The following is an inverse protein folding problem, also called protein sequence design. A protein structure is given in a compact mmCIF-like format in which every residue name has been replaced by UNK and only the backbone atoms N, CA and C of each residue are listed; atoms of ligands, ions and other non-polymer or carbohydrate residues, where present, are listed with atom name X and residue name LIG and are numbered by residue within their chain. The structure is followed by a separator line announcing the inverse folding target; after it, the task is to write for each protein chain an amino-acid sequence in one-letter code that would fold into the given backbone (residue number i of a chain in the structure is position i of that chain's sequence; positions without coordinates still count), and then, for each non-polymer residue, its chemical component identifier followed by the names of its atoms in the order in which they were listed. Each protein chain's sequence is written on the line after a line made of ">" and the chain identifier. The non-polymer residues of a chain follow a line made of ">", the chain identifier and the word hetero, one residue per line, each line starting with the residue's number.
data_IF_989010546980
#
_entry.id   IF_989010546980
#
_cell.length_a   1.000
_cell.length_b   1.000
_cell.length_c   1.000
_cell.angle_alpha   90.00
_cell.angle_beta   90.00
_cell.angle_gamma   90.00
#
_symmetry.space_group_name_H-M   'P 1'
#
loop_
_entity.id
_entity.type
_entity.pdbx_description
1 polymer ?
#
# COMPACT_ATOMS: atom_id res chain seq x y z
N UNK A 1 29.04 14.04 13.84
CA UNK A 1 29.27 13.14 14.99
C UNK A 1 27.75 12.65 15.84
N UNK A 2 27.24 14.15 16.91
CA UNK A 2 26.13 13.86 17.56
C UNK A 2 24.85 13.62 16.85
N UNK A 3 24.20 13.62 15.72
CA UNK A 3 24.09 12.83 15.13
C UNK A 3 24.22 11.23 15.29
N UNK A 4 25.15 10.88 14.17
CA UNK A 4 25.55 9.84 14.00
C UNK A 4 25.10 8.78 15.30
N UNK A 5 25.62 9.49 16.17
CA UNK A 5 25.42 8.99 17.84
C UNK A 5 24.06 8.23 17.94
N UNK A 6 23.02 9.63 17.45
CA UNK A 6 21.71 9.01 17.98
C UNK A 6 20.96 8.15 16.66
N UNK A 7 21.46 8.40 15.84
CA UNK A 7 21.34 7.39 14.84
C UNK A 7 21.02 5.84 14.73
N UNK A 8 23.05 5.48 15.60
CA UNK A 8 23.21 4.45 16.12
C UNK A 8 22.38 4.03 17.34
N UNK A 9 22.23 4.82 18.14
CA UNK A 9 21.27 4.97 19.72
C UNK A 9 19.85 4.33 19.05
N UNK A 10 19.82 4.62 18.14
CA UNK A 10 17.64 4.67 17.34
C UNK A 10 17.51 2.76 17.28
N UNK A 11 18.91 2.89 16.15
CA UNK A 11 18.93 1.30 15.71
C UNK A 11 19.22 0.45 17.11
N UNK A 12 20.29 0.47 17.77
CA UNK A 12 20.20 -0.22 18.83
C UNK A 12 18.90 -0.61 19.74
N UNK A 13 18.15 0.35 20.03
CA UNK A 13 16.92 0.36 21.08
C UNK A 13 15.94 -0.50 20.17
N UNK A 14 15.76 -0.94 19.04
CA UNK A 14 15.29 -2.61 18.28
C UNK A 14 15.78 -3.74 19.06
N UNK A 15 16.38 -3.69 19.49
CA UNK A 15 17.39 -5.05 20.42
C UNK A 15 16.89 -4.93 21.91
N UNK A 16 16.26 -3.89 22.43
CA UNK A 16 15.85 -3.79 23.43
C UNK A 16 13.89 -4.22 23.88
N UNK A 17 14.10 -4.55 24.73
CA UNK A 17 12.41 -4.79 25.01
C UNK A 17 12.26 -5.17 26.58
N UNK A 18 11.33 -4.64 27.48
CA UNK A 18 10.05 -4.77 26.56
C UNK A 18 10.14 -2.66 26.12
N UNK A 19 9.65 -2.57 24.73
CA UNK A 19 8.99 -1.75 24.18
C UNK A 19 8.15 -0.56 24.69
N UNK A 20 8.63 0.16 25.01
CA UNK A 20 8.06 1.27 25.96
C UNK A 20 7.54 2.44 25.48
N UNK A 21 6.76 3.52 25.45
CA UNK A 21 6.40 4.95 25.61
C UNK A 21 7.94 5.61 25.42
N UNK A 22 8.47 5.96 26.27
CA UNK A 22 9.51 6.29 26.33
C UNK A 22 11.09 6.01 25.00
N UNK A 23 10.88 5.16 24.90
CA UNK A 23 11.46 4.64 23.69
C UNK A 23 10.82 5.16 22.61
N UNK A 24 9.76 5.16 22.26
CA UNK A 24 8.57 5.42 21.32
C UNK A 24 9.70 6.77 20.70
N UNK A 25 8.58 7.58 22.12
CA UNK A 25 9.34 9.26 22.04
C UNK A 25 10.30 9.31 22.09
N UNK A 26 11.43 8.72 22.70
CA UNK A 26 12.79 9.04 21.84
C UNK A 26 13.78 9.13 20.11
N UNK A 27 12.82 7.59 19.61
CA UNK A 27 13.02 7.54 18.24
C UNK A 27 12.15 8.34 17.61
N UNK A 28 10.96 9.05 17.90
CA UNK A 28 10.12 9.92 17.26
C UNK A 28 10.47 11.55 17.49
N UNK A 29 11.29 11.74 18.24
CA UNK A 29 11.94 13.14 18.73
C UNK A 29 13.19 13.16 17.43
N UNK A 30 14.09 11.66 17.52
CA UNK A 30 15.06 11.96 16.44
C UNK A 30 14.83 11.82 15.25
N UNK A 31 13.95 10.88 14.80
CA UNK A 31 12.95 11.14 13.18
C UNK A 31 12.82 12.63 13.19
N UNK A 32 11.94 13.39 14.19
CA UNK A 32 11.55 14.47 13.68
C UNK A 32 12.33 15.45 13.96
N UNK A 33 13.59 15.45 14.19
CA UNK A 33 14.98 16.60 14.17
C UNK A 33 15.75 15.65 13.13
N UNK A 34 15.55 14.84 12.19
CA UNK A 34 16.43 14.31 11.18
C UNK A 34 15.58 14.39 10.07
N UNK A 35 14.84 14.95 9.45
CA UNK A 35 14.24 15.17 8.33
C UNK A 35 15.01 15.39 7.20
N UNK A 36 15.24 14.68 6.21
CA UNK A 36 15.96 14.87 5.17
C UNK A 36 17.50 14.23 5.39
N UNK A 37 17.39 13.65 6.53
CA UNK A 37 18.62 12.98 6.69
C UNK A 37 18.50 10.80 6.40
N UNK A 38 19.63 10.09 5.20
CA UNK A 38 19.29 9.21 4.72
C UNK A 38 18.17 8.23 5.82
N UNK A 39 18.79 8.00 7.08
CA UNK A 39 17.98 6.87 7.64
C UNK A 39 16.72 7.11 8.15
N UNK A 40 15.64 8.26 7.95
CA UNK A 40 14.84 8.80 8.64
C UNK A 40 13.83 9.21 7.49
N UNK A 41 12.69 8.77 7.68
CA UNK A 41 11.69 9.67 6.76
C UNK A 41 10.32 10.24 8.13
N UNK A 42 9.92 11.10 7.62
CA UNK A 42 8.90 12.01 8.31
C UNK A 42 7.71 12.08 7.68
N UNK A 43 6.39 11.05 7.23
CA UNK A 43 5.35 11.75 6.31
C UNK A 43 3.95 11.84 7.72
N UNK A 44 3.28 12.59 6.84
CA UNK A 44 2.19 13.43 7.51
C UNK A 44 1.13 13.46 6.41
N UNK A 45 -0.31 12.47 6.98
CA UNK A 45 -0.85 12.38 5.90
C UNK A 45 -2.15 13.19 6.64
N UNK A 46 -2.66 14.32 5.94
CA UNK A 46 -4.13 14.82 6.42
C UNK A 46 -5.10 14.00 6.06
N UNK A 47 -6.22 14.34 7.31
CA UNK A 47 -7.13 12.95 7.59
C UNK A 47 -8.08 14.19 7.14
N UNK A 48 -8.60 14.35 5.61
CA UNK A 48 -9.89 15.07 5.06
C UNK A 48 -10.77 14.42 5.25
N UNK A 49 -11.88 14.77 6.24
CA UNK A 49 -13.26 14.63 6.27
C UNK A 49 -14.10 14.99 5.62
N UNK A 50 -15.10 14.46 5.00
CA UNK A 50 -16.47 15.18 4.22
C UNK A 50 -17.27 15.75 5.07
N UNK A 51 -17.86 14.58 6.17
CA UNK A 51 -18.79 15.57 7.17
C UNK A 51 -17.57 15.91 8.69
N UNK A 52 -18.81 16.15 9.48
CA UNK A 52 -18.02 15.94 10.77
C UNK A 52 -16.66 15.63 10.72
N UNK A 53 -15.53 16.51 11.88
CA UNK A 53 -14.40 15.57 12.20
C UNK A 53 -14.91 14.53 13.22
N UNK A 54 -15.93 14.83 14.37
CA UNK A 54 -15.90 13.94 15.40
C UNK A 54 -16.24 12.31 15.00
N UNK A 55 -17.26 12.36 14.18
CA UNK A 55 -18.23 11.32 13.61
C UNK A 55 -17.16 10.35 12.74
N UNK A 56 -16.67 11.54 11.27
CA UNK A 56 -15.61 10.67 10.78
C UNK A 56 -14.06 9.96 11.48
N UNK A 57 -13.57 10.63 12.51
CA UNK A 57 -12.74 10.25 12.98
C UNK A 57 -12.77 9.12 13.74
N UNK A 58 -13.84 8.79 14.67
CA UNK A 58 -14.35 7.88 15.35
C UNK A 58 -14.61 6.53 14.36
N UNK A 59 -15.27 7.11 13.35
CA UNK A 59 -15.12 5.22 12.28
C UNK A 59 -13.79 5.02 11.65
N UNK A 60 -12.92 5.99 11.46
CA UNK A 60 -11.82 6.17 11.23
C UNK A 60 -10.75 5.48 12.31
N UNK A 61 -11.06 5.69 13.70
CA UNK A 61 -10.02 5.19 14.43
C UNK A 61 -10.62 3.35 14.87
N UNK A 62 -11.72 2.87 14.84
CA UNK A 62 -12.02 2.10 14.65
C UNK A 62 -11.61 0.97 13.09
N UNK A 63 -12.01 1.46 12.13
CA UNK A 63 -11.38 0.50 11.51
C UNK A 63 -9.81 0.81 10.99
N UNK A 64 -9.42 1.87 11.51
CA UNK A 64 -7.56 1.85 11.85
C UNK A 64 -6.93 0.47 12.93
N UNK A 65 -7.71 0.07 13.59
CA UNK A 65 -7.36 -0.95 14.42
C UNK A 65 -7.72 -2.27 13.96
N UNK A 66 -8.02 -1.84 12.69
CA UNK A 66 -8.69 -3.19 11.78
C UNK A 66 -7.86 -3.58 10.63
N UNK A 67 -6.71 -2.07 10.38
CA UNK A 67 -5.74 -2.48 9.35
C UNK A 67 -4.75 -3.63 9.47
N UNK A 68 -4.62 -4.46 8.58
CA UNK A 68 -3.94 -5.60 8.55
C UNK A 68 -2.45 -5.07 7.11
N UNK A 69 -0.96 -5.49 8.01
CA UNK A 69 -0.04 -5.42 7.34
C UNK A 69 0.66 -6.84 7.00
N UNK A 70 0.94 -7.49 5.83
CA UNK A 70 1.33 -8.68 5.74
C UNK A 70 2.56 -8.86 6.74
N UNK A 71 2.42 -9.95 7.32
CA UNK A 71 3.81 -10.35 8.07
C UNK A 71 3.83 -9.47 9.09
N UNK A 72 2.88 -8.72 9.46
CA UNK A 72 3.63 -7.38 10.98
C UNK A 72 2.23 -7.13 11.75
N UNK A 73 2.36 -6.98 12.93
CA UNK A 73 0.90 -6.82 13.68
C UNK A 73 1.30 -5.17 14.25
N UNK A 74 0.26 -4.34 13.96
CA UNK A 74 -0.44 -3.31 14.81
C UNK A 74 -0.06 -2.72 16.28
N UNK A 75 0.97 -2.97 16.97
CA UNK A 75 0.69 -2.94 18.01
C UNK A 75 0.65 -1.36 19.41
N UNK A 76 0.13 -0.70 19.88
CA UNK A 76 -0.48 0.47 20.20
C UNK A 76 0.04 0.54 21.72
N UNK A 77 1.09 1.41 21.91
CA UNK A 77 1.55 1.90 23.12
C UNK A 77 1.51 3.47 23.49
N UNK A 78 0.57 3.94 24.97
CA UNK A 78 -0.18 5.14 25.04
C UNK A 78 -0.31 5.62 23.76
N UNK A 79 0.20 7.18 23.14
CA UNK A 79 -0.75 7.38 21.68
C UNK A 79 0.22 6.99 20.33
N UNK A 80 0.82 6.21 20.58
CA UNK A 80 1.69 5.76 19.69
C UNK A 80 1.26 4.09 18.79
N UNK A 81 1.12 4.28 17.56
CA UNK A 81 0.88 2.85 17.36
C UNK A 81 2.36 2.66 16.34
N UNK A 82 2.70 0.75 16.41
CA UNK A 82 3.64 1.02 15.98
C UNK A 82 3.52 -0.48 15.38
N UNK A 83 5.11 -0.79 14.08
CA UNK A 83 4.83 -2.46 13.81
C UNK A 83 5.37 -3.32 14.18
N UNK A 84 5.21 -4.17 15.07
CA UNK A 84 6.45 -5.65 15.00
C UNK A 84 5.98 -6.73 14.00
N UNK A 85 6.90 -7.89 14.27
CA UNK A 85 6.94 -8.67 13.57
C UNK A 85 5.41 -9.40 14.09
N UNK A 86 4.90 -10.34 13.29
CA UNK A 86 3.93 -11.31 13.30
C UNK A 86 4.33 -13.08 13.86
N UNK A 87 4.25 -13.58 14.53
CA UNK A 87 5.31 -14.68 14.67
C UNK A 87 4.72 -15.67 13.33
N UNK A 88 5.47 -15.50 12.32
CA UNK A 88 5.52 -17.14 11.41
C UNK A 88 6.43 -17.91 11.39
N UNK A 89 6.00 -19.21 11.35
CA UNK A 89 7.29 -20.41 11.64
C UNK A 89 8.38 -19.62 10.74
N UNK A 90 9.95 -20.54 11.29
CA UNK A 90 10.58 -19.81 10.33
C UNK A 90 10.84 -20.25 9.30
N UNK A 91 9.74 -21.63 8.46
CA UNK A 91 9.92 -22.05 7.24
C UNK A 91 9.34 -20.97 6.55
N UNK A 92 8.29 -19.99 6.78
CA UNK A 92 8.06 -18.93 5.76
C UNK A 92 8.54 -17.77 5.84
N UNK A 93 9.24 -18.08 6.07
CA UNK A 93 10.28 -16.28 6.13
C UNK A 93 10.96 -16.76 4.70
N UNK A 94 11.51 -18.15 4.90
CA UNK A 94 12.18 -18.40 3.35
C UNK A 94 11.58 -18.29 2.00
N UNK A 95 10.31 -19.12 2.02
CA UNK A 95 9.27 -18.49 0.96
C UNK A 95 8.79 -17.97 0.75
N UNK A 96 9.06 -16.34 1.48
CA UNK A 96 9.30 -14.81 1.03
C UNK A 96 10.25 -14.45 0.37
N UNK A 97 11.02 -15.00 0.30
CA UNK A 97 12.80 -14.14 -0.26
C UNK A 97 12.63 -15.78 -1.35
N UNK A 98 12.28 -15.89 -2.49
CA UNK A 98 12.32 -16.60 -4.17
C UNK A 98 13.94 -15.79 -4.32
N UNK A 99 14.63 -16.39 -3.99
CA UNK A 99 16.25 -16.15 -4.46
C UNK A 99 16.11 -16.70 -5.94
N UNK A 100 15.86 -16.19 -6.84
CA UNK A 100 15.57 -16.75 -8.49
C UNK A 100 17.07 -16.58 -8.85
N UNK A 101 18.20 -17.65 -8.56
CA UNK A 101 19.22 -17.52 -8.95
C UNK A 101 19.15 -18.59 -10.28
N UNK A 102 18.89 -18.03 -11.42
CA UNK A 102 19.38 -19.11 -12.64
C UNK A 102 20.59 -19.53 -13.18
N UNK A 103 20.74 -20.69 -12.86
CA UNK A 103 20.97 -21.39 -13.67
C UNK A 103 20.96 -23.08 -13.19
N UNK A 104 20.95 -24.40 -13.90
CA UNK A 104 20.98 -25.32 -14.39
C UNK A 104 22.27 -26.30 -13.40
N UNK A 105 22.12 -26.82 -12.67
CA UNK A 105 21.93 -28.49 -13.22
C UNK A 105 22.33 -29.52 -11.96
N UNK A 106 21.79 -30.27 -12.59
CA UNK A 106 21.12 -31.68 -11.72
C UNK A 106 22.31 -32.66 -11.08
N UNK A 107 22.56 -32.71 -9.97
CA UNK A 107 22.87 -34.11 -9.15
C UNK A 107 22.56 -34.10 -8.22
N UNK A 108 21.73 -35.55 -7.68
CA UNK A 108 21.42 -35.24 -6.21
C UNK A 108 22.34 -36.29 -5.61
N UNK A 109 22.63 -36.07 -3.73
CA UNK A 109 22.96 -37.06 -3.26
C UNK A 109 22.88 -36.12 -1.89
N UNK A 110 21.78 -37.45 -1.05
CA UNK A 110 21.50 -37.39 0.28
C UNK A 110 22.32 -37.27 1.04
N UNK A 111 22.72 -36.17 2.40
CA UNK A 111 23.68 -36.77 3.33
C UNK A 111 22.98 -36.02 4.17
N UNK A 112 22.24 -36.70 5.22
CA UNK A 112 22.26 -36.54 7.12
C UNK A 112 22.92 -35.91 7.43
N UNK A 113 22.65 -34.83 7.79
CA UNK A 113 23.26 -34.24 8.90
C UNK A 113 22.83 -34.01 10.39
N UNK A 114 23.43 -35.15 11.70
CA UNK A 114 23.19 -35.15 12.68
C UNK A 114 23.31 -33.57 13.59
N UNK A 115 22.42 -33.74 14.42
CA UNK A 115 22.70 -32.89 15.58
C UNK A 115 22.87 -33.15 16.73
N UNK A 116 24.20 -32.62 16.86
CA UNK A 116 24.75 -32.57 18.74
C UNK A 116 23.75 -31.75 19.72
N UNK A 117 23.40 -32.65 20.55
CA UNK A 117 22.84 -32.17 22.13
C UNK A 117 24.05 -31.85 22.59
N UNK A 118 23.91 -30.66 23.60
CA UNK A 118 24.68 -30.41 24.79
C UNK A 118 25.00 -30.90 25.97
N UNK A 119 26.10 -31.23 26.34
CA UNK A 119 26.45 -31.67 27.52
C UNK A 119 26.81 -31.10 28.58
N UNK A 120 26.53 -30.23 29.64
CA UNK A 120 27.13 -29.76 31.09
C UNK A 120 28.18 -30.54 31.69
N UNK A 121 29.39 -30.55 32.01
CA UNK A 121 29.91 -30.53 33.59
C UNK A 121 30.62 -29.99 33.27
N UNK A 122 30.51 -29.51 35.03
CA UNK A 122 32.13 -28.68 35.54
C UNK A 122 33.48 -28.77 36.05
N UNK A 123 34.34 -27.88 36.08
CA UNK A 123 35.37 -28.02 36.56
C UNK A 123 36.98 -28.57 36.31
N UNK A 124 37.88 -27.90 35.94
CA UNK A 124 38.82 -27.52 37.06
C UNK A 124 40.25 -26.97 36.29
N UNK A 125 40.65 -25.75 36.78
CA UNK A 125 42.20 -25.11 37.14
C UNK A 125 43.65 -25.63 36.11
N UNK A 126 44.35 -25.33 35.37
CA UNK A 126 45.58 -25.02 36.25
C UNK A 126 46.08 -24.36 34.27
N UNK A 127 46.57 -22.81 34.87
CA UNK A 127 47.92 -21.84 34.58
C UNK A 127 48.58 -22.43 33.21
N UNK A 128 49.79 -21.38 33.28
CA UNK A 128 50.83 -21.33 32.08
C UNK A 128 50.80 -20.12 30.94
N UNK A 129 50.78 -19.21 31.14
CA UNK A 129 51.71 -18.51 30.39
C UNK A 129 52.44 -18.29 29.17
N UNK A 130 53.30 -16.95 28.50
CA UNK A 130 53.90 -17.18 27.59
C UNK A 130 53.62 -17.04 26.26
N UNK A 131 52.57 -15.39 25.43
CA UNK A 131 53.91 -14.94 25.07
C UNK A 131 54.82 -15.18 23.63
N UNK A 132 54.86 -14.50 22.35
CA UNK A 132 55.42 -13.76 21.54
C UNK A 132 54.82 -14.65 20.08
N UNK A 133 54.22 -13.88 19.40
CA UNK A 133 55.04 -13.08 18.29
C UNK A 133 55.79 -13.39 17.25
N UNK A 134 55.03 -13.08 16.05
CA UNK A 134 55.73 -13.13 14.53
C UNK A 134 57.42 -13.45 14.39
N UNK A 135 57.69 -14.16 13.33
CA UNK A 135 58.88 -14.12 12.06
C UNK A 135 58.57 -14.31 10.79
N UNK A 136 58.73 -13.42 9.88
CA UNK A 136 59.00 -12.91 8.71
C UNK A 136 59.84 -14.06 7.93
N UNK A 137 59.55 -14.53 6.87
CA UNK A 137 60.50 -14.33 5.57
C UNK A 137 60.74 -15.00 4.66
N UNK A 138 60.94 -13.84 3.12
CA UNK A 138 60.65 -14.49 1.65
C UNK A 138 61.57 -15.36 0.91
N UNK A 139 61.51 -16.08 0.54
CA UNK A 139 62.22 -16.41 -0.60
C UNK A 139 61.91 -16.84 -2.10
N UNK A 140 61.75 -16.45 -3.50
CA UNK A 140 61.91 -17.14 -4.79
C UNK A 140 61.60 -18.43 -5.07
N UNK A 141 60.61 -18.41 -6.22
CA UNK A 141 60.67 -20.04 -7.00
C UNK A 141 59.70 -19.38 -8.15
N UNK A 142 60.94 -19.13 -9.22
CA UNK A 142 60.27 -18.91 -10.78
C UNK A 142 59.58 -20.16 -11.28
N UNK A 143 58.14 -20.32 -12.15
CA UNK A 143 58.16 -20.73 -13.31
C UNK A 143 57.28 -19.93 -14.01
N UNK A 144 57.79 -20.04 -15.46
CA UNK A 144 56.68 -19.60 -16.26
C UNK A 144 55.35 -20.47 -16.29
N UNK A 145 54.33 -20.08 -16.23
CA UNK A 145 53.15 -21.09 -16.87
C UNK A 145 52.43 -19.47 -17.26
N UNK A 146 52.60 -19.59 -19.03
CA UNK A 146 51.48 -18.94 -19.69
C UNK A 146 49.78 -19.36 -19.16
N UNK A 147 48.63 -18.81 -19.04
CA UNK A 147 47.57 -19.12 -18.43
C UNK A 147 46.72 -17.81 -18.57
N UNK A 148 45.94 -17.49 -19.18
CA UNK A 148 45.59 -16.15 -19.32
C UNK A 148 44.61 -16.09 -17.99
N UNK A 149 44.99 -14.95 -17.32
CA UNK A 149 44.20 -14.40 -16.41
C UNK A 149 43.12 -14.02 -17.04
N UNK A 150 41.57 -15.18 -17.39
CA UNK A 150 40.35 -14.54 -16.96
C UNK A 150 40.02 -14.10 -15.59
N UNK A 151 40.95 -12.35 -15.49
CA UNK A 151 39.54 -11.89 -14.17
C UNK A 151 38.50 -11.70 -14.17
N UNK A 152 37.21 -13.20 -14.34
CA UNK A 152 35.87 -12.72 -13.59
C UNK A 152 36.17 -12.01 -12.53
N UNK A 153 36.07 -10.03 -13.01
CA UNK A 153 35.60 -9.91 -11.71
C UNK A 153 34.31 -10.32 -11.73
N UNK A 154 34.06 -11.09 -10.90
CA UNK A 154 32.94 -11.18 -10.47
C UNK A 154 32.55 -10.06 -9.13
N UNK A 155 31.77 -9.52 -10.30
CA UNK A 155 30.98 -7.92 -9.52
C UNK A 155 30.53 -8.88 -8.10
N UNK A 156 31.21 -8.40 -7.10
CA UNK A 156 30.52 -8.79 -5.37
C UNK A 156 29.65 -8.15 -5.66
N UNK A 157 28.75 -9.26 -5.52
CA UNK A 157 27.08 -8.87 -5.01
C UNK A 157 27.69 -8.99 -3.48
N UNK A 158 27.94 -7.84 -3.10
CA UNK A 158 28.14 -7.30 -1.97
C UNK A 158 26.80 -8.38 -0.92
N UNK A 159 27.28 -9.28 -0.43
CA UNK A 159 26.43 -10.42 0.35
C UNK A 159 25.62 -10.09 1.61
N UNK A 160 24.50 -9.24 1.61
CA UNK A 160 24.06 -8.66 2.57
C UNK A 160 22.81 -9.76 3.13
N UNK A 161 23.72 -10.68 3.04
CA UNK A 161 22.57 -12.14 3.79
C UNK A 161 22.82 -11.36 5.76
N UNK A 162 23.89 -10.88 6.19
CA UNK A 162 23.87 -10.40 7.34
C UNK A 162 22.35 -9.82 8.00
N UNK A 163 22.18 -9.02 7.15
CA UNK A 163 20.52 -8.28 7.26
C UNK A 163 19.33 -9.36 7.30
N UNK A 164 19.28 -10.77 6.72
CA UNK A 164 18.27 -11.71 7.16
C UNK A 164 18.87 -11.91 8.47
N UNK A 165 20.06 -12.31 8.80
CA UNK A 165 20.61 -12.73 10.32
C UNK A 165 20.10 -11.69 11.26
N UNK A 166 20.55 -10.55 11.11
CA UNK A 166 20.18 -9.58 11.75
C UNK A 166 18.78 -9.15 12.29
N UNK A 167 17.84 -9.18 11.43
CA UNK A 167 16.32 -9.85 11.13
C UNK A 167 15.89 -10.63 12.22
N UNK A 168 16.44 -11.90 11.77
CA UNK A 168 16.01 -13.47 12.10
C UNK A 168 16.37 -13.29 13.87
N UNK A 169 17.77 -12.58 14.03
CA UNK A 169 18.12 -12.33 15.84
C UNK A 169 16.57 -11.51 16.74
N UNK A 170 16.26 -10.44 15.80
CA UNK A 170 15.85 -9.54 16.72
C UNK A 170 14.14 -10.55 17.10
N UNK A 171 13.67 -10.44 18.01
CA UNK A 171 12.07 -11.07 18.70
C UNK A 171 11.21 -10.89 17.71
N UNK A 172 10.73 -9.19 18.50
CA UNK A 172 9.57 -8.07 17.71
C UNK A 172 10.10 -7.45 16.99
N UNK A 173 10.58 -6.93 16.85
CA UNK A 173 10.80 -5.70 15.66
C UNK A 173 11.44 -5.92 14.66
N UNK A 174 11.20 -5.23 13.51
CA UNK A 174 12.08 -5.35 12.37
C UNK A 174 13.58 -4.76 12.43
N UNK A 175 14.37 -4.90 10.85
CA UNK A 175 15.69 -3.93 10.88
C UNK A 175 15.29 -2.73 10.92
N UNK A 176 14.15 -1.91 11.50
CA UNK A 176 13.39 -0.65 11.18
C UNK A 176 12.68 -0.09 11.99
N UNK A 177 12.18 0.89 12.24
CA UNK A 177 10.89 1.49 13.19
C UNK A 177 9.84 2.11 12.55
N UNK A 178 9.21 1.41 12.51
CA UNK A 178 7.48 2.24 11.44
C UNK A 178 6.86 2.80 13.01
N UNK A 179 6.59 4.19 13.01
CA UNK A 179 5.88 4.61 14.51
C UNK A 179 4.83 5.40 13.99
N UNK A 180 3.61 5.33 13.84
CA UNK A 180 2.81 5.97 13.59
C UNK A 180 2.00 6.80 15.05
N UNK A 181 1.79 8.53 14.71
CA UNK A 181 0.70 8.97 15.86
C UNK A 181 -0.16 9.41 15.39
N UNK A 182 -1.72 9.49 15.84
CA UNK A 182 -2.40 9.92 14.87
C UNK A 182 -3.39 10.88 15.83
N UNK A 183 -3.19 11.99 15.64
CA UNK A 183 -3.80 13.12 15.89
C UNK A 183 -5.33 13.55 14.81
N UNK A 184 -6.32 14.05 15.58
CA UNK A 184 -7.62 14.41 15.11
C UNK A 184 -7.33 14.67 13.37
N UNK A 185 -6.91 15.50 13.04
CA UNK A 185 -7.18 15.39 11.62
C UNK A 185 -5.57 15.09 10.44
N UNK A 186 -4.46 14.62 11.46
CA UNK A 186 -3.32 13.86 10.92
C UNK A 186 -2.66 12.47 11.61
N UNK A 187 -2.65 12.18 10.24
CA UNK A 187 -1.76 10.52 10.55
C UNK A 187 -0.28 11.24 10.21
N UNK A 188 0.60 11.03 11.64
CA UNK A 188 2.18 11.31 11.21
C UNK A 188 2.92 10.24 11.32
N UNK A 189 3.35 9.64 10.45
CA UNK A 189 4.56 8.29 10.00
C UNK A 189 5.97 8.66 10.79
N UNK A 190 6.84 8.05 11.28
CA UNK A 190 7.70 8.09 11.44
C UNK A 190 8.76 6.97 11.38
N UNK A 191 9.55 7.11 10.25
CA UNK A 191 10.06 5.80 9.95
C UNK A 191 11.68 6.34 9.83
N UNK A 192 12.39 4.88 10.80
CA UNK A 192 14.15 5.51 10.99
C UNK A 192 14.49 3.24 10.74
N UNK A 193 15.40 3.36 9.53
CA UNK A 193 16.25 2.57 9.48
C UNK A 193 17.60 3.24 8.90
N UNK A 194 18.49 2.25 9.97
CA UNK A 194 20.18 2.51 9.38
C UNK A 194 20.67 2.38 8.42
N UNK A 195 19.94 1.43 7.06
CA UNK A 195 20.62 0.42 6.38
C UNK A 195 19.71 1.00 4.61
N UNK A 196 19.12 2.02 5.06
CA UNK A 196 18.91 2.62 3.95
C UNK A 196 19.48 2.79 2.40
N UNK A 197 20.42 3.43 2.57
CA UNK A 197 21.40 3.15 1.55
C UNK A 197 21.89 1.95 0.98
N UNK A 198 22.04 0.99 1.75
CA UNK A 198 22.13 -0.39 0.88
C UNK A 198 21.20 -1.11 -0.47
N UNK A 199 22.02 -1.21 -1.15
CA UNK A 199 21.35 -1.28 -2.75
C UNK A 199 20.71 -2.76 -2.65
N UNK A 200 20.30 -3.59 -1.85
CA UNK A 200 19.77 -4.78 -1.67
C UNK A 200 18.16 -4.94 -1.61
N UNK A 201 17.64 -6.25 -2.04
CA UNK A 201 16.61 -6.30 -2.50
C UNK A 201 15.77 -6.23 -0.85
N UNK A 202 16.58 -6.60 0.34
CA UNK A 202 15.79 -6.50 1.10
C UNK A 202 15.16 -5.13 2.27
N UNK A 203 16.31 -4.30 1.73
CA UNK A 203 16.02 -2.87 1.78
C UNK A 203 14.83 -2.40 0.99
N UNK A 204 14.53 -2.39 -0.33
CA UNK A 204 13.56 -2.22 -1.28
C UNK A 204 12.28 -3.04 -0.41
N UNK A 205 12.14 -3.80 0.42
CA UNK A 205 10.73 -4.81 1.30
C UNK A 205 10.77 -3.44 2.54
N UNK A 206 11.54 -3.41 3.17
CA UNK A 206 11.43 -2.36 4.25
C UNK A 206 10.74 -1.00 3.78
N UNK A 207 10.89 -0.28 2.60
CA UNK A 207 10.58 0.71 2.21
C UNK A 207 8.95 0.50 1.46
N UNK A 208 9.00 -0.47 0.62
CA UNK A 208 7.33 -1.10 0.15
C UNK A 208 6.36 -1.24 1.70
N UNK A 209 7.02 -1.88 2.16
CA UNK A 209 6.18 -1.78 3.62
C UNK A 209 5.82 -0.76 4.03
N UNK A 210 6.63 0.52 4.33
CA UNK A 210 6.60 1.71 4.70
C UNK A 210 5.32 2.46 3.56
N UNK A 211 5.41 2.63 2.77
CA UNK A 211 4.47 2.95 1.10
C UNK A 211 3.39 2.33 1.41
N UNK A 212 3.01 0.94 1.96
CA UNK A 212 1.56 0.15 1.82
C UNK A 212 0.96 0.71 3.18
N UNK A 213 1.63 1.24 4.35
CA UNK A 213 1.07 1.55 5.36
C UNK A 213 0.70 3.08 5.26
N UNK A 214 1.57 3.31 4.05
CA UNK A 214 1.19 5.20 3.81
C UNK A 214 -0.11 4.96 3.18
N UNK A 215 -0.39 4.13 2.15
CA UNK A 215 -1.26 3.97 0.98
C UNK A 215 -3.10 3.28 1.78
N UNK A 216 -2.44 2.19 2.54
CA UNK A 216 -3.64 1.90 3.63
C UNK A 216 -4.53 2.62 4.35
N UNK A 217 -3.52 3.73 5.23
CA UNK A 217 -4.09 4.75 5.33
C UNK A 217 -4.74 6.07 4.33
N UNK A 218 -4.45 6.13 3.12
CA UNK A 218 -4.97 7.02 2.67
C UNK A 218 -6.42 6.79 2.11
N UNK A 219 -6.80 4.92 1.97
CA UNK A 219 -7.69 4.34 1.13
C UNK A 219 -8.15 4.08 2.68
N UNK A 220 -7.84 4.15 3.99
CA UNK A 220 -8.52 3.94 5.04
C UNK A 220 -9.68 5.44 4.63
N UNK A 221 -8.94 6.40 4.95
CA UNK A 221 -9.62 8.04 5.10
C UNK A 221 -10.63 7.95 3.72
N UNK A 222 -10.33 7.83 2.77
CA UNK A 222 -11.86 7.38 1.43
C UNK A 222 -12.50 6.73 1.53
N UNK A 223 -12.55 5.66 2.83
CA UNK A 223 -13.27 4.89 2.58
C UNK A 223 -13.80 5.04 3.60
N UNK A 224 -13.72 5.65 4.80
CA UNK A 224 -14.56 6.36 5.56
C UNK A 224 -15.52 7.52 5.18
N UNK A 225 -14.97 8.34 4.06
CA UNK A 225 -15.69 9.17 3.59
C UNK A 225 -16.77 8.43 2.77
N UNK A 226 -16.30 7.57 1.67
CA UNK A 226 -17.38 6.73 0.84
C UNK A 226 -18.58 6.29 2.18
N UNK A 227 -18.10 5.98 3.07
CA UNK A 227 -19.07 4.82 3.94
C UNK A 227 -20.16 6.23 4.57
N UNK A 228 -19.56 7.02 4.81
CA UNK A 228 -20.70 8.33 5.01
C UNK A 228 -21.27 8.81 3.98
N UNK A 229 -20.94 9.00 3.25
CA UNK A 229 -21.83 9.76 1.85
C UNK A 229 -22.24 8.32 1.73
N UNK A 230 -22.66 7.07 1.42
CA UNK A 230 -23.48 5.99 1.16
C UNK A 230 -24.28 6.17 2.19
N UNK A 231 -24.30 6.06 3.33
CA UNK A 231 -25.25 6.05 4.34
C UNK A 231 -26.00 7.48 3.89
N UNK A 232 -25.54 8.89 3.50
CA UNK A 232 -26.29 10.00 3.34
C UNK A 232 -27.31 9.03 2.63
N UNK A 233 -26.68 9.05 1.44
CA UNK A 233 -27.51 8.92 0.32
C UNK A 233 -28.67 7.88 0.27
N UNK A 234 -28.76 6.63 1.07
CA UNK A 234 -29.30 6.07 1.29
C UNK A 234 -30.66 6.36 2.39
N UNK A 235 -30.54 7.44 3.14
CA UNK A 235 -31.17 7.96 4.29
C UNK A 235 -31.48 9.26 3.35
N UNK A 236 -31.30 10.13 2.44
CA UNK A 236 -31.83 10.82 1.98
C UNK A 236 -32.67 11.08 0.64
N UNK A 237 -31.88 9.48 -0.19
CA UNK A 237 -32.10 9.46 -1.38
C UNK A 237 -31.98 10.63 -2.35
N UNK A 238 -30.86 11.36 -2.08
CA UNK A 238 -30.15 12.50 -2.75
C UNK A 238 -28.41 11.59 -2.77
N UNK A 239 -28.26 11.99 -4.15
CA UNK A 239 -26.85 11.33 -4.08
C UNK A 239 -26.16 13.21 -4.59
N UNK A 240 -24.53 12.91 -3.67
CA UNK A 240 -23.70 14.32 -3.78
C UNK A 240 -23.04 14.08 -4.60
N UNK A 241 -22.22 15.07 -5.04
CA UNK A 241 -21.48 15.57 -6.47
C UNK A 241 -20.21 14.62 -6.14
N UNK A 242 -19.87 14.40 -4.60
CA UNK A 242 -18.62 14.04 -4.39
C UNK A 242 -18.50 12.36 -4.47
N UNK A 243 -19.99 11.94 -4.48
CA UNK A 243 -19.84 10.27 -4.22
C UNK A 243 -19.55 9.71 -6.01
N UNK A 244 -20.68 10.66 -6.66
CA UNK A 244 -20.40 10.07 -8.25
C UNK A 244 -20.67 11.90 -9.00
N UNK A 245 -20.84 11.83 -9.86
CA UNK A 245 -20.62 13.49 -10.55
C UNK A 245 -22.50 13.08 -11.23
N UNK A 246 -23.21 14.92 -11.40
CA UNK A 246 -24.20 15.13 -11.18
C UNK A 246 -24.19 14.51 -12.94
N UNK A 247 -25.54 13.79 -13.88
CA UNK A 247 -25.86 13.38 -14.93
C UNK A 247 -25.54 14.62 -16.12
N UNK A 248 -25.88 15.75 -15.53
CA UNK A 248 -26.01 16.97 -16.53
C UNK A 248 -24.41 17.95 -16.27
N UNK A 249 -23.26 17.20 -15.90
CA UNK A 249 -21.92 17.53 -16.33
C UNK A 249 -21.40 17.84 -17.93
N UNK A 250 -22.28 19.09 -17.75
CA UNK A 250 -21.93 19.77 -19.35
C UNK A 250 -20.40 20.12 -19.67
N UNK A 251 -19.35 19.65 -18.80
CA UNK A 251 -17.99 20.16 -19.05
C UNK A 251 -17.13 19.44 -19.95
N UNK A 252 -17.96 18.31 -20.79
CA UNK A 252 -17.01 17.81 -22.20
C UNK A 252 -17.96 17.81 -23.25
N UNK A 253 -18.29 18.86 -23.81
CA UNK A 253 -18.98 19.35 -25.26
C UNK A 253 -17.25 20.04 -25.96
N UNK A 254 -16.44 19.17 -26.49
CA UNK A 254 -16.08 18.61 -27.69
C UNK A 254 -16.00 17.41 -28.24
N UNK A 255 -16.58 17.19 -29.26
CA UNK A 255 -16.78 16.03 -30.35
C UNK A 255 -16.24 14.64 -29.79
N UNK A 256 -17.52 13.50 -29.45
CA UNK A 256 -16.96 12.41 -29.23
C UNK A 256 -18.41 12.33 -30.06
N UNK A 257 -19.07 12.17 -31.21
CA UNK A 257 -19.58 11.01 -31.60
C UNK A 257 -19.44 9.77 -31.36
N UNK A 258 -19.98 9.13 -30.34
CA UNK A 258 -19.80 7.76 -29.89
C UNK A 258 -20.35 7.32 -30.90
N UNK A 259 -19.28 6.74 -31.86
CA UNK A 259 -20.01 5.53 -32.79
C UNK A 259 -19.60 4.57 -31.83
N UNK A 260 -19.93 3.29 -31.82
CA UNK A 260 -19.61 2.33 -31.12
C UNK A 260 -18.58 1.18 -31.34
N UNK A 261 -17.43 1.18 -30.62
CA UNK A 261 -16.47 0.32 -30.75
C UNK A 261 -15.85 0.72 -29.24
N UNK A 262 -15.70 -0.18 -28.13
CA UNK A 262 -14.86 -1.14 -26.88
C UNK A 262 -14.24 0.12 -26.67
N UNK A 263 -14.36 0.07 -25.15
CA UNK A 263 -13.48 0.93 -24.43
C UNK A 263 -13.67 -0.02 -23.17
N UNK A 264 -12.46 -1.53 -22.96
CA UNK A 264 -11.73 -1.74 -21.98
C UNK A 264 -11.33 -0.99 -21.41
N UNK A 265 -12.09 -0.80 -19.79
CA UNK A 265 -11.33 -0.07 -18.30
C UNK A 265 -9.69 -0.72 -18.13
N UNK A 266 -9.13 -0.22 -19.36
CA UNK A 266 -7.66 -0.17 -18.88
C UNK A 266 -7.21 1.16 -18.51
N UNK A 267 -6.94 1.09 -16.47
CA UNK A 267 -6.11 2.25 -16.47
C UNK A 267 -5.08 1.95 -15.60
N UNK A 268 -4.02 1.68 -16.11
CA UNK A 268 -2.52 1.66 -15.71
C UNK A 268 -1.40 2.66 -16.47
N UNK A 269 -0.82 3.30 -15.80
CA UNK A 269 0.44 3.95 -16.21
C UNK A 269 0.73 5.15 -17.24
N UNK A 270 1.59 6.01 -17.07
CA UNK A 270 2.82 7.19 -17.47
C UNK A 270 2.26 8.49 -17.60
N UNK A 271 2.40 9.50 -16.95
CA UNK A 271 3.89 9.96 -16.57
C UNK A 271 4.04 10.85 -17.97
N UNK A 272 4.52 12.23 -17.73
CA UNK A 272 5.18 13.15 -18.64
C UNK A 272 4.85 13.63 -19.80
N UNK A 273 4.91 14.71 -19.84
CA UNK A 273 5.36 15.80 -20.81
C UNK A 273 3.86 16.59 -21.80
N UNK A 274 3.63 17.79 -21.30
CA UNK A 274 3.87 18.73 -22.75
C UNK A 274 3.49 19.76 -21.84
N UNK A 275 4.82 20.71 -21.40
CA UNK A 275 4.51 22.37 -21.58
C UNK A 275 4.26 23.15 -22.61
N UNK A 276 3.45 23.43 -22.78
CA UNK A 276 3.44 24.63 -24.22
C UNK A 276 2.54 25.80 -24.06
N UNK A 277 3.83 26.62 -23.79
CA UNK A 277 3.26 27.97 -23.59
C UNK A 277 2.30 28.94 -24.76
N UNK A 278 1.43 29.54 -25.26
CA UNK A 278 1.30 30.59 -25.12
C UNK A 278 -0.03 30.95 -25.53
N UNK A 279 -0.33 32.28 -24.98
CA UNK A 279 -1.86 33.22 -25.67
C UNK A 279 -2.94 33.22 -24.63
N UNK A 280 -2.85 33.98 -23.86
CA UNK A 280 -3.66 34.92 -23.44
C UNK A 280 -5.26 35.54 -24.52
N UNK A 281 -5.95 35.33 -24.12
CA UNK A 281 -6.85 36.27 -24.00
C UNK A 281 -8.60 35.91 -23.73
N UNK A 282 -9.29 36.41 -22.78
CA UNK A 282 -10.96 37.01 -22.51
C UNK A 282 -11.78 36.06 -22.30
N UNK A 283 -11.56 35.34 -21.66
CA UNK A 283 -13.29 34.58 -21.01
C UNK A 283 -13.08 34.41 -19.95
N UNK A 284 -13.86 35.23 -18.88
CA UNK A 284 -14.02 35.27 -17.07
C UNK A 284 -14.82 33.72 -17.41
N UNK A 285 -13.93 33.02 -16.03
CA UNK A 285 -13.96 31.96 -16.04
C UNK A 285 -14.88 32.22 -14.70
N UNK A 286 -16.17 32.18 -14.95
CA UNK A 286 -17.34 32.64 -13.78
C UNK A 286 -16.78 31.01 -12.88
N UNK A 287 -15.88 31.04 -11.83
CA UNK A 287 -15.82 30.48 -10.69
C UNK A 287 -17.48 30.16 -10.09
N UNK A 288 -18.05 29.46 -10.32
CA UNK A 288 -19.45 29.21 -9.57
C UNK A 288 -19.13 28.28 -8.12
N UNK A 289 -18.70 28.74 -7.15
CA UNK A 289 -19.22 28.69 -6.15
C UNK A 289 -17.55 27.28 -5.09
N UNK A 290 -17.11 28.18 -4.98
CA UNK A 290 -15.62 27.38 -4.13
C UNK A 290 -16.35 27.28 -2.79
N UNK A 291 -17.70 26.60 -1.96
CA UNK A 291 -17.20 26.36 -0.73
C UNK A 291 -16.73 24.86 -0.38
N UNK A 292 -15.67 24.61 -0.09
CA UNK A 292 -14.52 23.66 0.00
C UNK A 292 -13.90 23.47 -0.93
N UNK A 293 -12.44 23.74 -1.58
CA UNK A 293 -11.81 23.08 -2.35
C UNK A 293 -11.26 22.19 -2.71
N UNK A 294 -11.43 21.00 -1.44
CA UNK A 294 -10.99 20.15 -0.92
C UNK A 294 -10.79 18.37 -1.96
N UNK A 295 -12.06 18.45 -2.45
CA UNK A 295 -12.33 17.59 -3.62
C UNK A 295 -13.09 17.51 -4.41
N UNK A 296 -12.35 16.65 -5.62
CA UNK A 296 -13.25 16.71 -6.81
C UNK A 296 -14.47 16.22 -7.35
N UNK A 297 -15.51 16.50 -7.88
CA UNK A 297 -16.58 15.57 -8.25
C UNK A 297 -16.29 14.03 -8.52
N UNK A 298 -17.08 12.76 -7.77
CA UNK A 298 -16.96 11.59 -8.10
C UNK A 298 -15.20 11.19 -7.49
N UNK A 299 -14.76 12.17 -6.73
CA UNK A 299 -13.68 11.68 -5.86
C UNK A 299 -13.73 10.37 -5.43
N UNK A 300 -14.92 10.01 -4.40
CA UNK A 300 -15.30 8.83 -3.71
C UNK A 300 -16.14 8.08 -4.29
N UNK A 301 -15.84 8.02 -5.97
CA UNK A 301 -16.95 6.81 -5.97
C UNK A 301 -16.42 5.27 -6.20
N UNK A 302 -17.13 4.81 -5.96
CA UNK A 302 -17.01 3.10 -5.00
C UNK A 302 -16.76 2.22 -6.46
N UNK A 303 -15.48 1.35 -6.45
CA UNK A 303 -15.08 0.02 -7.34
C UNK A 303 -16.67 -0.53 -7.26
N UNK A 304 -16.81 -0.90 -8.38
CA UNK A 304 -17.83 -2.39 -8.96
C UNK A 304 -17.58 -3.42 -8.14
N UNK A 305 -18.57 -4.08 -6.96
CA UNK A 305 -18.18 -4.52 -6.17
C UNK A 305 -19.00 -6.25 -6.68
N UNK A 306 -20.31 -5.98 -7.48
CA UNK A 306 -20.89 -7.06 -8.57
C UNK A 306 -21.41 -6.37 -9.47
N UNK A 307 -21.06 -7.41 -10.36
CA UNK A 307 -22.16 -6.70 -12.27
C UNK A 307 -22.80 -8.63 -12.64
N UNK A 308 -23.84 -8.14 -13.26
CA UNK A 308 -24.74 -9.47 -13.84
C UNK A 308 -25.16 -8.36 -14.66
N UNK A 309 -25.02 -9.92 -16.12
CA UNK A 309 -25.87 -9.35 -17.34
C UNK A 309 -27.07 -10.67 -17.53
N UNK A 310 -28.06 -10.16 -18.11
CA UNK A 310 -29.52 -11.26 -18.07
C UNK A 310 -29.58 -10.94 -19.31
N UNK A 311 -30.41 -12.09 -20.01
CA UNK A 311 -30.36 -11.88 -21.73
C UNK A 311 -31.83 -11.46 -21.60
N UNK A 312 -32.83 -10.50 -22.17
CA UNK A 312 -33.85 -9.86 -22.22
C UNK A 312 -34.14 -10.67 -23.17
N UNK A 313 -35.59 -11.55 -22.99
CA UNK A 313 -36.73 -12.10 -23.97
C UNK A 313 -36.56 -11.31 -25.17
N UNK A 314 -37.01 -11.88 -26.69
CA UNK A 314 -37.12 -11.22 -27.54
C UNK A 314 -38.50 -10.29 -27.38
N UNK A 315 -39.30 -11.37 -26.92
CA UNK A 315 -41.28 -10.45 -25.93
C UNK A 315 -40.56 -9.41 -25.42
N UNK A 316 -39.68 -9.18 -24.55
CA UNK A 316 -40.04 -8.09 -24.02
C UNK A 316 -38.60 -6.96 -24.93
N UNK A 317 -38.57 -7.15 -25.66
CA UNK A 317 -37.61 -6.11 -26.62
C UNK A 317 -38.62 -5.03 -27.28
N UNK A 318 -39.23 -5.33 -27.44
CA UNK A 318 -40.22 -4.63 -28.15
C UNK A 318 -41.94 -3.99 -27.58
N UNK A 319 -41.38 -2.73 -27.11
CA UNK A 319 -42.84 -1.90 -26.65
C UNK A 319 -43.75 -1.74 -28.33
N UNK A 320 -44.97 -1.64 -27.62
CA UNK A 320 -45.97 -1.58 -28.95
C UNK A 320 -46.12 0.36 -29.43
N UNK A 321 -45.37 0.04 -30.62
CA UNK A 321 -44.45 1.56 -31.33
C UNK A 321 -43.57 2.28 -30.93
N UNK A 322 -42.51 2.42 -31.89
CA UNK A 322 -41.63 3.36 -31.74
C UNK A 322 -41.13 3.37 -30.29
N UNK A 323 -40.85 2.87 -29.14
CA UNK A 323 -40.66 3.40 -27.70
C UNK A 323 -39.01 2.68 -27.65
N UNK A 324 -38.39 3.96 -27.49
CA UNK A 324 -36.60 3.58 -27.65
C UNK A 324 -36.56 2.52 -26.16
N UNK A 325 -37.92 2.35 -25.18
CA UNK A 325 -37.15 1.90 -24.11
C UNK A 325 -38.25 0.28 -24.01
N UNK A 326 -37.31 -0.67 -24.07
CA UNK A 326 -37.65 -2.14 -24.12
C UNK A 326 -38.71 -2.72 -23.13
N UNK A 327 -39.98 -3.09 -22.88
CA UNK A 327 -40.73 -3.83 -22.05
C UNK A 327 -40.32 -4.93 -20.38
N UNK A 328 -39.19 -4.98 -20.96
CA UNK A 328 -38.23 -5.57 -19.90
C UNK A 328 -37.69 -4.30 -18.94
N UNK A 329 -37.08 -3.47 -19.23
CA UNK A 329 -36.20 -1.99 -18.49
C UNK A 329 -37.55 -1.39 -18.24
N UNK A 330 -38.72 -1.11 -18.82
CA UNK A 330 -39.92 -0.70 -17.98
C UNK A 330 -40.23 -1.25 -16.76
N UNK A 331 -40.66 -2.75 -16.89
CA UNK A 331 -40.61 -3.45 -15.63
C UNK A 331 -39.78 -3.53 -14.78
N UNK A 332 -38.37 -3.49 -15.15
CA UNK A 332 -37.28 -3.22 -13.94
C UNK A 332 -37.38 -2.22 -13.42
N UNK A 333 -37.35 -0.91 -14.06
CA UNK A 333 -37.65 0.43 -13.41
C UNK A 333 -38.60 0.44 -12.27
N UNK A 334 -39.47 0.02 -13.03
CA UNK A 334 -41.31 -0.33 -11.84
C UNK A 334 -40.70 -0.59 -10.79
N UNK A 335 -40.00 -2.15 -10.62
CA UNK A 335 -38.96 -2.57 -9.38
C UNK A 335 -38.59 -1.77 -8.72
N UNK A 336 -37.52 -1.37 -9.29
CA UNK A 336 -36.50 -0.37 -8.35
C UNK A 336 -37.19 0.86 -8.05
N UNK A 337 -37.92 1.45 -8.59
CA UNK A 337 -38.72 2.93 -8.22
C UNK A 337 -38.57 3.26 -6.74
N UNK A 338 -38.82 1.98 -6.11
CA UNK A 338 -38.70 2.16 -4.55
C UNK A 338 -37.00 2.11 -3.83
N UNK A 339 -36.27 2.09 -4.67
CA UNK A 339 -34.70 2.78 -4.49
C UNK A 339 -34.08 3.39 -5.31
N UNK A 340 -34.81 3.78 -5.92
CA UNK A 340 -34.86 5.45 -6.76
C UNK A 340 -33.98 6.32 -5.85
N UNK A 341 -32.94 6.97 -6.76
CA UNK A 341 -32.21 8.25 -6.08
C UNK A 341 -32.83 9.35 -7.07
N UNK A 342 -33.78 10.51 -6.23
CA UNK A 342 -33.82 11.45 -6.66
C UNK A 342 -33.45 12.53 -7.34
N UNK A 343 -32.15 12.69 -7.11
CA UNK A 343 -31.19 13.66 -7.81
C UNK A 343 -30.15 13.31 -8.85
N UNK A 344 -30.59 11.59 -9.37
CA UNK A 344 -29.61 10.94 -10.52
C UNK A 344 -30.37 10.07 -11.32
N UNK A 345 -30.40 10.47 -12.98
CA UNK A 345 -31.29 9.27 -13.62
C UNK A 345 -30.29 7.70 -13.47
N UNK A 346 -31.12 7.00 -13.09
CA UNK A 346 -30.24 5.79 -13.13
C UNK A 346 -29.82 4.83 -12.20
N UNK A 347 -30.14 5.32 -10.81
CA UNK A 347 -29.41 5.10 -9.68
C UNK A 347 -30.28 4.63 -8.74
N UNK A 348 -29.76 3.69 -7.92
CA UNK A 348 -30.63 3.16 -7.07
C UNK A 348 -29.95 2.68 -5.85
N UNK A 349 -30.49 3.14 -4.44
CA UNK A 349 -29.56 2.73 -3.40
C UNK A 349 -29.98 1.47 -2.81
N UNK A 350 -29.48 0.73 -2.31
CA UNK A 350 -30.09 -0.59 -1.34
C UNK A 350 -29.14 -0.68 -0.22
N UNK A 351 -29.72 -1.61 0.99
CA UNK A 351 -28.96 -1.73 2.14
C UNK A 351 -29.31 -2.83 2.26
N UNK A 352 -28.20 -3.57 2.82
CA UNK A 352 -28.37 -5.00 2.52
C UNK A 352 -28.89 -5.47 4.04
N UNK A 353 -28.61 -6.89 4.81
CA UNK A 353 -28.78 -7.08 6.53
C UNK A 353 -27.88 -6.73 7.32
N UNK A 354 -26.67 -6.59 7.16
CA UNK A 354 -25.35 -6.48 7.48
C UNK A 354 -25.09 -5.14 7.23
N UNK A 355 -25.70 -4.51 7.22
CA UNK A 355 -26.22 -2.29 7.32
C UNK A 355 -24.97 -2.19 6.04
N UNK A 356 -24.38 -3.03 5.19
CA UNK A 356 -23.91 -2.44 3.89
C UNK A 356 -24.90 -1.69 3.04
N UNK A 357 -24.03 -0.28 2.67
CA UNK A 357 -24.85 0.41 1.42
C UNK A 357 -24.19 0.39 0.61
N UNK A 358 -24.92 -0.20 -0.92
CA UNK A 358 -24.52 0.06 -2.11
C UNK A 358 -25.54 1.04 -3.38
N UNK A 359 -25.16 1.32 -4.20
CA UNK A 359 -25.69 2.01 -5.26
C UNK A 359 -25.22 1.22 -6.42
N UNK A 360 -26.19 1.12 -7.39
CA UNK A 360 -26.29 0.56 -8.76
C UNK A 360 -26.91 1.18 -9.75
N UNK A 361 -26.12 0.97 -10.82
CA UNK A 361 -27.08 1.69 -11.83
C UNK A 361 -26.91 0.39 -13.00
N UNK A 362 -28.11 0.34 -14.22
CA UNK A 362 -28.25 -0.63 -14.97
C UNK A 362 -27.83 -0.09 -16.21
N UNK A 363 -27.56 -0.89 -17.63
CA UNK A 363 -27.59 -0.61 -19.22
C UNK A 363 -28.11 -1.36 -19.75
N UNK A 364 -28.67 -0.93 -20.74
CA UNK A 364 -29.24 -1.96 -21.94
C UNK A 364 -27.86 -1.62 -22.88
N UNK A 365 -28.09 -3.33 -23.23
CA UNK A 365 -26.68 -3.54 -23.73
C UNK A 365 -26.85 -3.74 -25.38
N UNK A 366 -26.93 -3.90 -26.60
CA UNK A 366 -26.99 -4.36 -27.84
C UNK A 366 -26.19 -5.02 -28.41
N UNK A 367 -25.96 -6.25 -28.53
CA UNK A 367 -24.90 -7.00 -28.91
C UNK A 367 -25.10 -6.82 -30.32
N UNK A 368 -24.30 -6.54 -31.17
CA UNK A 368 -24.54 -6.78 -32.86
C UNK A 368 -23.51 -7.33 -33.24
N UNK A 369 -23.81 -8.90 -33.51
CA UNK A 369 -23.27 -10.43 -33.92
C UNK A 369 -22.87 -9.62 -35.33
N UNK A 370 -22.06 -9.09 -35.56
CA UNK A 370 -21.37 -9.38 -37.28
C UNK A 370 -21.15 -10.39 -37.89
N UNK A 371 -21.95 -11.12 -38.33
CA UNK A 371 -21.66 -12.46 -39.02
C UNK A 371 -20.72 -12.07 -40.28
N UNK A 372 -19.08 -12.33 -40.40
CA UNK A 372 -18.52 -12.56 -41.44
C UNK A 372 -18.94 -14.19 -42.43
#
# INVERSE_FOLDING_TARGET
>A
IKWLLKDEIATALLDVEPITASTLTTIVHHVSHSTGKPSCDLDKITLNFVYDTFQSYSIFMEEFAKITVPNYKLCKEEDYYYLVKENISSQSYLDIFPFNSCANDSSGINEDFDIPRPLNDDEKVKDDIASQASDISSVNGSVLTDGGYDEDVSEDYEDYEWLTNLDLKRQALPNFWLIMKIDHDVVTIYFHCRFLELPTPKVGIYLEIQSDVRDAIRELCKRVNQSLLLQSLYETKVCDSLLEPDDNFKEWHSDFVITSRSVTYNRLKSVEGLISENNIEGGEIVKFNAENPKFANGEFSCPVVWQTHFILHPRLKTGPGKSIISRGILALKNILDKFSVSNRNNMFVYKDQMNNVFYLRYAEIVMIEVLS
#
